data_IF_398543860014
#
_entry.id   IF_398543860014
#
_cell.length_a   1.000
_cell.length_b   1.000
_cell.length_c   1.000
_cell.angle_alpha   90.00
_cell.angle_beta   90.00
_cell.angle_gamma   90.00
#
_symmetry.space_group_name_H-M   'P 1'
#
loop_
_entity.id
_entity.type
_entity.pdbx_description
1 polymer ?
#
# COMPACT_ATOMS: atom_id res chain seq x y z
N UNK A 1 -11.01 18.52 -24.06
CA UNK A 1 -11.55 17.39 -23.36
C UNK A 1 -12.66 17.87 -22.15
N UNK A 2 -13.69 17.80 -22.71
CA UNK A 2 -14.76 17.85 -21.16
C UNK A 2 -14.58 16.79 -20.21
N UNK A 3 -14.81 16.74 -18.77
CA UNK A 3 -14.64 15.94 -17.91
C UNK A 3 -16.25 15.56 -17.57
N UNK A 4 -15.93 14.39 -17.77
CA UNK A 4 -17.46 13.01 -17.14
C UNK A 4 -17.71 12.58 -16.28
N UNK A 5 -17.77 13.32 -15.27
CA UNK A 5 -17.64 12.81 -13.24
C UNK A 5 -19.22 12.06 -13.17
N UNK A 6 -20.43 12.68 -13.97
CA UNK A 6 -21.45 11.62 -13.67
C UNK A 6 -21.17 10.34 -14.12
N UNK A 7 -20.80 10.06 -15.07
CA UNK A 7 -20.13 8.78 -15.68
C UNK A 7 -19.17 7.90 -14.65
N UNK A 8 -18.06 8.71 -14.39
CA UNK A 8 -17.21 8.28 -12.99
C UNK A 8 -17.91 7.96 -12.08
N UNK A 9 -18.79 8.71 -11.39
CA UNK A 9 -19.31 8.06 -9.94
C UNK A 9 -20.51 6.95 -9.95
N UNK A 10 -21.16 7.04 -11.59
CA UNK A 10 -22.11 5.60 -11.39
C UNK A 10 -21.63 4.05 -11.88
N UNK A 11 -20.20 4.73 -12.29
CA UNK A 11 -19.34 3.44 -12.68
C UNK A 11 -18.82 2.32 -10.77
N UNK A 12 -19.32 1.07 -10.60
CA UNK A 12 -18.81 0.59 -9.83
C UNK A 12 -17.20 0.03 -10.19
N UNK A 13 -16.79 0.29 -9.42
CA UNK A 13 -15.00 0.57 -9.95
C UNK A 13 -14.74 -1.21 -8.99
N UNK A 14 -15.37 -1.67 -8.07
CA UNK A 14 -15.12 -3.18 -7.70
C UNK A 14 -16.24 -3.79 -7.31
N UNK A 15 -16.14 -5.26 -7.26
CA UNK A 15 -17.01 -6.31 -7.30
C UNK A 15 -17.66 -6.11 -6.31
N UNK A 16 -18.89 -6.27 -5.90
CA UNK A 16 -19.62 -6.77 -4.92
C UNK A 16 -19.10 -7.22 -3.06
N UNK A 17 -17.87 -7.82 -3.62
CA UNK A 17 -17.02 -8.90 -2.47
C UNK A 17 -16.14 -7.85 -2.33
N UNK A 18 -15.57 -7.09 -2.89
CA UNK A 18 -14.28 -5.88 -2.33
C UNK A 18 -14.78 -5.05 -1.62
N UNK A 19 -16.20 -4.65 -1.74
CA UNK A 19 -16.70 -3.72 -0.87
C UNK A 19 -17.08 -4.26 0.86
N UNK A 20 -17.26 -5.71 0.50
CA UNK A 20 -17.66 -6.72 1.70
C UNK A 20 -16.61 -6.40 2.56
N UNK A 21 -15.25 -7.03 2.29
CA UNK A 21 -13.38 -7.24 2.68
C UNK A 21 -13.26 -5.36 3.25
N UNK A 22 -13.22 -4.52 2.57
CA UNK A 22 -13.35 -2.91 2.86
C UNK A 22 -14.21 -2.67 3.88
N UNK A 23 -15.14 -3.24 3.92
CA UNK A 23 -15.90 -2.88 5.67
C UNK A 23 -15.68 -3.83 6.57
N UNK A 24 -14.95 -5.27 6.33
CA UNK A 24 -14.56 -6.17 7.63
C UNK A 24 -13.16 -5.21 7.76
N UNK A 25 -12.42 -4.40 6.52
CA UNK A 25 -10.82 -4.16 6.92
C UNK A 25 -10.83 -2.54 8.06
N UNK A 26 -12.27 -2.17 7.73
CA UNK A 26 -12.39 -1.16 8.43
C UNK A 26 -12.56 -1.30 10.01
N UNK A 27 -12.70 -2.64 10.93
CA UNK A 27 -12.56 -3.12 12.00
C UNK A 27 -11.10 -3.36 12.48
N UNK A 28 -10.28 -4.22 10.88
CA UNK A 28 -8.97 -5.02 10.96
C UNK A 28 -8.23 -3.89 11.43
N UNK A 29 -8.53 -2.24 10.85
CA UNK A 29 -7.66 -1.21 10.90
C UNK A 29 -7.41 -0.09 12.36
N UNK A 30 -8.75 -0.26 13.16
CA UNK A 30 -9.15 -0.31 14.11
C UNK A 30 -7.62 -0.99 14.97
N UNK A 31 -8.17 -2.13 14.88
CA UNK A 31 -7.09 -3.15 16.08
C UNK A 31 -5.62 -3.16 15.53
N UNK A 32 -5.21 -2.97 14.32
CA UNK A 32 -4.03 -2.80 13.65
C UNK A 32 -3.66 -1.18 14.50
N UNK A 33 -3.96 -0.40 14.28
CA UNK A 33 -4.03 1.36 14.71
C UNK A 33 -3.70 1.18 16.07
N UNK A 34 -4.52 0.78 16.93
CA UNK A 34 -4.65 0.60 18.28
C UNK A 34 -3.88 -0.27 19.43
N UNK A 35 -2.75 -0.99 18.29
CA UNK A 35 -2.11 -2.16 18.88
C UNK A 35 -0.29 -1.29 19.72
N UNK A 36 -0.09 -2.01 20.96
CA UNK A 36 1.29 -1.18 21.48
C UNK A 36 2.70 -1.36 20.61
N UNK A 37 3.16 -0.38 20.46
CA UNK A 37 4.67 -0.43 19.40
C UNK A 37 5.14 -1.98 19.63
N UNK A 38 5.68 -2.29 20.14
CA UNK A 38 5.96 -3.59 20.62
C UNK A 38 5.42 -5.09 19.42
N UNK A 39 4.04 -4.44 19.34
CA UNK A 39 3.37 -5.43 18.84
C UNK A 39 3.04 -5.74 17.38
N UNK A 40 4.22 -6.45 17.16
CA UNK A 40 4.62 -6.39 15.26
C UNK A 40 4.20 -7.42 15.00
N UNK A 41 4.53 -8.49 15.60
CA UNK A 41 3.98 -9.91 15.32
C UNK A 41 2.69 -10.24 15.14
N UNK A 42 1.43 -9.22 16.36
CA UNK A 42 -0.03 -9.38 16.28
C UNK A 42 -0.13 -8.37 15.11
N UNK A 43 0.26 -7.24 14.43
CA UNK A 43 -0.24 -6.35 13.88
C UNK A 43 -0.30 -7.49 12.42
N UNK A 44 0.75 -7.95 11.42
CA UNK A 44 1.62 -8.73 10.98
C UNK A 44 0.27 -10.25 11.11
N UNK A 45 0.14 -11.02 11.72
CA UNK A 45 -1.72 -11.77 11.93
C UNK A 45 -2.26 -10.92 11.76
N UNK A 46 -3.05 -10.02 11.45
CA UNK A 46 -4.00 -9.22 11.13
C UNK A 46 -3.72 -8.75 9.62
N UNK A 47 -3.09 -8.27 9.30
CA UNK A 47 -2.78 -8.18 7.97
C UNK A 47 -3.03 -9.61 7.13
N UNK A 48 -2.31 -10.70 7.71
CA UNK A 48 -2.54 -12.16 7.03
C UNK A 48 -4.09 -12.60 6.64
N UNK A 49 -4.46 -12.56 7.88
CA UNK A 49 -6.33 -12.39 8.11
C UNK A 49 -6.89 -11.81 7.12
N UNK A 50 -6.75 -10.76 6.45
CA UNK A 50 -7.12 -9.77 5.56
C UNK A 50 -6.61 -10.17 4.30
N UNK A 51 -5.59 -10.92 3.87
CA UNK A 51 -5.08 -11.44 2.53
C UNK A 51 -3.63 -11.07 2.19
N UNK A 52 -3.11 -10.08 3.21
CA UNK A 52 -1.77 -9.63 3.00
C UNK A 52 -0.64 -11.05 2.89
N UNK A 53 0.41 -11.18 2.22
CA UNK A 53 1.51 -12.10 2.18
C UNK A 53 2.67 -11.11 3.16
N UNK A 54 2.90 -11.76 4.24
CA UNK A 54 3.80 -10.68 5.07
C UNK A 54 4.68 -12.04 5.39
N UNK A 55 6.21 -11.70 5.53
CA UNK A 55 7.03 -12.67 5.36
C UNK A 55 7.61 -12.63 7.09
N UNK A 56 8.56 -13.50 7.50
CA UNK A 56 9.29 -13.35 8.73
C UNK A 56 9.93 -12.74 9.27
N UNK A 57 9.86 -11.97 10.73
CA UNK A 57 10.28 -10.74 11.11
C UNK A 57 9.72 -9.06 10.77
N UNK A 58 8.97 -8.88 10.21
CA UNK A 58 8.65 -7.88 9.31
C UNK A 58 7.79 -7.08 10.42
N UNK A 59 8.56 -5.53 10.49
CA UNK A 59 8.28 -4.57 11.67
C UNK A 59 7.32 -3.60 10.71
N UNK A 60 6.12 -4.12 10.74
CA UNK A 60 4.99 -2.55 10.68
C UNK A 60 4.86 -1.86 11.13
N UNK A 61 4.87 -0.28 11.01
CA UNK A 61 4.46 0.69 12.85
C UNK A 61 3.12 0.22 12.23
N UNK A 62 2.41 1.01 14.08
CA UNK A 62 0.65 1.20 14.52
C UNK A 62 0.58 2.15 13.19
N UNK A 63 0.96 3.09 12.66
CA UNK A 63 0.18 4.47 12.36
C UNK A 63 0.34 4.07 10.63
N UNK A 64 0.95 3.17 10.12
CA UNK A 64 1.37 2.91 8.97
C UNK A 64 -0.34 2.97 7.75
N UNK A 65 -0.96 3.23 7.08
CA UNK A 65 -1.91 3.37 6.32
C UNK A 65 -1.68 2.26 5.79
N UNK A 66 -2.63 0.97 5.38
CA UNK A 66 -3.05 0.06 4.28
C UNK A 66 -3.82 -0.20 3.82
N UNK A 67 -3.73 0.40 2.48
CA UNK A 67 -5.66 0.42 2.15
C UNK A 67 -6.45 -1.08 1.76
N UNK A 68 -5.39 -1.60 0.91
CA UNK A 68 -6.33 -3.15 0.80
C UNK A 68 -5.11 -3.94 1.36
N UNK A 69 -5.37 -4.96 2.35
CA UNK A 69 -4.30 -6.36 2.82
C UNK A 69 -4.11 -6.94 1.96
N UNK A 70 -5.31 -7.59 0.98
CA UNK A 70 -5.14 -8.53 0.06
C UNK A 70 -4.02 -8.37 -1.22
N UNK A 71 -3.73 -6.85 -1.02
CA UNK A 71 -2.82 -6.51 -2.59
C UNK A 71 -1.74 -6.27 -2.07
N UNK A 72 -1.14 -6.46 -0.72
CA UNK A 72 -0.18 -6.51 -0.27
C UNK A 72 0.76 -7.45 0.40
N UNK A 73 1.99 -7.80 -0.49
CA UNK A 73 3.38 -8.71 -0.18
C UNK A 73 3.91 -7.55 0.34
N UNK A 74 4.68 -8.03 1.52
CA UNK A 74 5.89 -7.91 2.12
C UNK A 74 6.77 -8.92 2.52
N UNK A 75 7.96 -8.74 1.86
CA UNK A 75 9.10 -9.81 2.34
C UNK A 75 9.69 -10.23 3.54
N UNK A 76 10.53 -11.09 3.43
CA UNK A 76 11.12 -11.62 5.32
C UNK A 76 12.58 -10.39 5.76
N UNK A 77 12.38 -9.53 6.58
CA UNK A 77 13.25 -8.93 7.34
C UNK A 77 12.99 -7.31 7.36
N UNK A 78 11.95 -7.53 6.14
CA UNK A 78 11.61 -5.63 5.58
C UNK A 78 11.05 -4.63 7.09
N UNK A 79 10.83 -3.52 6.97
CA UNK A 79 10.37 -2.50 8.00
C UNK A 79 9.85 -1.68 7.08
N UNK A 80 8.36 -1.10 7.59
CA UNK A 80 7.53 0.10 7.13
C UNK A 80 7.27 0.57 8.39
N UNK A 81 7.56 2.68 8.45
CA UNK A 81 7.70 2.99 9.34
C UNK A 81 6.47 3.86 9.36
N UNK A 82 6.69 5.30 10.31
CA UNK A 82 5.52 5.29 10.65
C UNK A 82 4.55 6.34 10.06
N UNK A 83 2.91 6.38 10.12
CA UNK A 83 2.75 7.16 8.60
C UNK A 83 2.63 7.17 7.41
N UNK A 84 3.87 5.80 7.21
CA UNK A 84 3.38 5.36 5.59
C UNK A 84 2.50 5.43 5.56
N UNK A 85 1.76 5.42 4.26
CA UNK A 85 0.61 5.42 3.40
C UNK A 85 1.16 4.43 2.15
N UNK A 86 0.20 3.30 2.36
CA UNK A 86 0.29 2.12 1.75
C UNK A 86 -0.77 2.35 0.77
N UNK A 87 -1.42 2.94 -0.40
CA UNK A 87 -2.51 3.55 -1.02
C UNK A 87 -2.62 2.02 -2.39
N UNK A 88 -2.68 0.83 -2.20
CA UNK A 88 -2.60 -0.38 -3.23
C UNK A 88 -3.69 -0.79 -3.28
N UNK A 89 -4.18 0.00 -4.20
CA UNK A 89 -5.02 0.07 -5.20
C UNK A 89 -5.09 -1.00 -6.02
N UNK A 90 -4.27 -0.86 -6.65
CA UNK A 90 -3.27 -2.37 -7.48
C UNK A 90 -2.57 -3.17 -6.63
N UNK A 91 -1.40 -3.86 -7.02
CA UNK A 91 -1.01 -4.80 -5.65
C UNK A 91 0.86 -4.03 -5.49
N UNK A 92 0.77 -4.30 -4.33
CA UNK A 92 2.34 -3.98 -3.96
C UNK A 92 2.93 -4.78 -3.40
N UNK A 93 4.29 -5.04 -4.14
CA UNK A 93 5.16 -5.60 -3.40
C UNK A 93 6.36 -5.25 -3.27
N UNK A 94 6.46 -5.39 -1.87
CA UNK A 94 8.06 -4.80 -1.22
C UNK A 94 8.80 -6.06 -1.14
N UNK A 95 10.25 -6.09 -1.15
CA UNK A 95 11.20 -7.21 -1.40
C UNK A 95 11.76 -7.75 0.53
N UNK A 96 12.35 -8.79 0.64
CA UNK A 96 13.24 -9.01 1.68
C UNK A 96 14.07 -7.90 2.10
N UNK A 97 14.50 -7.75 3.13
CA UNK A 97 15.50 -6.69 3.84
C UNK A 97 15.38 -5.09 3.20
N UNK A 98 13.58 -4.54 2.91
CA UNK A 98 13.63 -3.37 2.53
C UNK A 98 12.93 -2.58 3.36
N UNK A 99 14.04 -1.17 3.66
CA UNK A 99 13.13 -0.41 4.49
C UNK A 99 12.44 0.84 4.21
N UNK A 100 11.54 0.87 4.31
CA UNK A 100 10.41 1.85 3.88
C UNK A 100 10.55 2.56 5.58
N UNK A 101 10.75 4.33 4.84
CA UNK A 101 10.80 4.92 6.02
C UNK A 101 9.80 5.97 6.52
N UNK A 102 9.70 6.55 7.16
CA UNK A 102 8.22 7.10 8.08
C UNK A 102 7.90 8.41 6.52
N UNK A 103 6.67 8.19 6.80
CA UNK A 103 6.01 9.24 6.28
C UNK A 103 5.92 8.90 4.43
N UNK A 104 6.37 7.82 3.86
CA UNK A 104 6.41 7.31 2.59
C UNK A 104 5.32 7.21 1.97
N UNK A 105 4.69 7.79 0.75
CA UNK A 105 3.74 7.23 0.16
C UNK A 105 3.43 6.67 -1.45
N UNK A 106 3.25 5.38 -0.84
CA UNK A 106 3.19 4.28 -2.15
C UNK A 106 2.05 4.35 -2.95
N UNK A 107 1.49 4.88 -3.70
CA UNK A 107 0.67 5.00 -4.56
C UNK A 107 0.37 4.05 -5.77
N UNK A 108 -0.27 3.05 -5.60
CA UNK A 108 -0.39 1.93 -6.90
C UNK A 108 -2.17 2.43 -7.51
N UNK A 109 -2.34 3.81 -7.97
CA UNK A 109 -3.81 3.59 -7.83
C UNK A 109 -3.54 5.14 -8.72
N UNK A 110 -4.50 5.03 -9.90
CA UNK A 110 -4.30 6.60 -10.91
C UNK A 110 -5.91 6.51 -11.36
N UNK A 111 -5.51 7.35 -12.29
CA UNK A 111 -7.12 7.59 -13.41
C UNK A 111 -6.57 7.33 -14.38
N UNK A 112 -6.90 7.07 -15.62
CA UNK A 112 -6.87 7.02 -17.47
C UNK A 112 -7.69 8.93 -17.20
N UNK A 113 -6.43 9.79 -17.31
CA UNK A 113 -6.48 11.08 -17.84
C UNK A 113 -6.99 11.43 -19.31
N UNK A 114 -6.86 10.36 -19.89
CA UNK A 114 -7.09 10.23 -21.57
C UNK A 114 -8.41 10.52 -22.25
N UNK A 115 -9.62 9.58 -20.68
CA UNK A 115 -10.75 9.41 -21.35
C UNK A 115 -11.43 10.21 -20.13
N UNK A 116 -12.53 10.82 -21.14
CA UNK A 116 -13.73 11.74 -19.92
C UNK A 116 -13.44 10.97 -18.56
N UNK A 117 -14.57 10.11 -18.76
CA UNK A 117 -15.02 9.71 -17.60
C UNK A 117 -14.26 8.99 -16.22
N UNK A 118 -12.61 9.08 -16.57
CA UNK A 118 -11.20 9.16 -15.52
C UNK A 118 -11.60 7.46 -14.74
N UNK A 119 -11.49 6.81 -15.28
CA UNK A 119 -11.61 4.96 -15.45
C UNK A 119 -10.59 5.09 -14.69
N UNK A 120 -10.90 4.10 -13.13
CA UNK A 120 -10.07 4.12 -12.19
C UNK A 120 -8.72 2.94 -12.51
N UNK A 121 -7.55 3.56 -12.18
CA UNK A 121 -6.18 2.29 -13.13
C UNK A 121 -5.65 1.91 -11.60
N UNK A 122 -5.12 0.85 -11.95
CA UNK A 122 -5.19 0.01 -10.62
C UNK A 122 -3.35 -0.76 -11.10
N UNK A 123 -2.29 -0.02 -11.16
CA UNK A 123 -0.94 -0.22 -11.53
C UNK A 123 -0.03 -1.28 -10.44
N UNK A 124 0.53 -2.05 -10.89
CA UNK A 124 1.41 -2.47 -9.86
C UNK A 124 2.76 -1.92 -9.63
N UNK A 125 3.30 -1.76 -8.33
CA UNK A 125 4.28 -1.24 -7.86
C UNK A 125 5.16 -2.57 -7.19
N UNK A 126 6.69 -2.25 -7.73
CA UNK A 126 7.57 -3.48 -6.81
C UNK A 126 8.75 -2.59 -6.29
N UNK A 127 8.95 -2.89 -5.25
CA UNK A 127 9.95 -2.72 -4.86
C UNK A 127 10.92 -3.40 -4.43
N UNK A 128 11.98 -3.44 -4.71
CA UNK A 128 13.07 -4.47 -4.29
C UNK A 128 13.61 -5.06 -3.49
N UNK A 129 14.22 -6.01 -3.16
CA UNK A 129 15.45 -6.24 -2.27
C UNK A 129 16.28 -5.95 -1.39
N UNK A 130 16.63 -5.21 -0.16
CA UNK A 130 17.63 -4.67 -0.12
C UNK A 130 17.55 -2.99 -0.48
N UNK A 131 16.20 -2.60 -0.50
CA UNK A 131 16.31 -1.36 -0.82
C UNK A 131 15.66 -0.50 0.52
N UNK A 132 16.30 1.02 0.59
CA UNK A 132 15.60 1.96 1.47
C UNK A 132 14.94 3.13 0.85
N UNK A 133 13.95 3.06 0.59
CA UNK A 133 12.74 4.21 0.64
C UNK A 133 12.89 5.80 1.81
N UNK A 134 14.02 6.89 1.46
CA UNK A 134 13.69 7.27 2.61
C UNK A 134 12.24 8.01 3.40
N UNK A 135 12.77 9.32 4.05
CA UNK A 135 11.57 9.41 4.41
C UNK A 135 10.33 10.58 3.34
N UNK A 136 9.43 10.92 3.54
CA UNK A 136 8.82 11.59 2.87
C UNK A 136 8.24 11.14 1.26
N UNK A 137 9.10 10.52 0.89
CA UNK A 137 9.02 10.32 -0.38
C UNK A 137 7.69 9.36 -0.83
N UNK A 138 7.64 9.83 -2.39
CA UNK A 138 6.19 9.45 -2.77
C UNK A 138 6.83 8.36 -4.12
N UNK A 139 6.07 7.21 -4.15
CA UNK A 139 6.13 6.40 -5.18
C UNK A 139 5.02 6.32 -5.74
N UNK A 140 5.15 6.86 -6.94
CA UNK A 140 4.17 6.80 -8.20
C UNK A 140 3.03 5.78 -8.84
N UNK A 141 2.30 5.25 -9.38
CA UNK A 141 1.99 4.26 -10.14
C UNK A 141 2.67 3.71 -11.30
N UNK A 142 2.79 2.20 -11.38
CA UNK A 142 3.47 1.48 -12.44
C UNK A 142 5.20 1.68 -12.29
N UNK A 143 5.09 1.71 -10.89
CA UNK A 143 7.09 1.72 -11.00
C UNK A 143 7.97 0.35 -10.31
N UNK A 144 8.79 0.64 -10.74
CA UNK A 144 9.64 -1.00 -10.36
C UNK A 144 10.94 0.07 -9.66
N UNK A 145 11.40 -0.37 -8.27
CA UNK A 145 12.67 -0.08 -8.01
C UNK A 145 13.08 -1.10 -7.90
N UNK A 146 14.83 -1.08 -8.40
CA UNK A 146 15.51 -2.20 -8.07
C UNK A 146 15.80 -2.44 -6.94
N UNK A 147 16.81 -3.67 -6.84
CA UNK A 147 17.41 -4.00 -5.75
C UNK A 147 18.69 -3.49 -5.18
N UNK A 148 18.84 -2.92 -3.88
CA UNK A 148 19.64 -2.04 -3.11
C UNK A 148 19.58 -1.15 -3.51
N UNK A 149 18.56 -0.56 -4.26
CA UNK A 149 18.69 0.74 -4.43
C UNK A 149 17.89 1.70 -3.26
N UNK A 150 19.02 3.16 -3.04
CA UNK A 150 18.42 4.05 -1.75
C UNK A 150 18.05 5.21 -2.58
N UNK A 151 16.47 5.51 -2.23
CA UNK A 151 15.72 6.58 -2.69
C UNK A 151 15.57 7.71 -1.64
N UNK A 152 16.41 9.05 -2.20
CA UNK A 152 16.19 10.15 -1.32
C UNK A 152 15.13 10.47 -0.66
N UNK A 153 15.60 11.16 0.10
CA UNK A 153 14.01 11.60 1.28
C UNK A 153 13.74 12.75 0.39
N UNK A 154 12.10 12.85 0.24
CA UNK A 154 11.33 13.77 -0.05
C UNK A 154 11.43 13.62 -1.40
N UNK A 155 11.76 12.77 -2.39
CA UNK A 155 11.47 12.50 -3.94
C UNK A 155 10.45 12.08 -4.20
N UNK A 156 10.30 12.15 -5.27
CA UNK A 156 8.52 11.82 -6.03
C UNK A 156 9.13 11.29 -7.43
#
# INVERSE_FOLDING_TARGET
>A
MELNIAENRNHLNYSKWIYVKRILWTFGKFFFRNSPRIAFGYRNTILRLFGAKIGKHVHIYSSTVIWFPWNLEIGDWSAIGEETLIYNLGKVTIGEKATVSHRVHVCAGTHDYTVPALPLLRPEIRIGNQTWICANTFIGPDIEIGEGAVIGAGTV
#
